data_IF_548423102591
#
_entry.id   IF_548423102591
#
_cell.length_a   1.000
_cell.length_b   1.000
_cell.length_c   1.000
_cell.angle_alpha   90.00
_cell.angle_beta   90.00
_cell.angle_gamma   90.00
#
_symmetry.space_group_name_H-M   'P 1'
#
loop_
_entity.id
_entity.type
_entity.pdbx_description
1 polymer ?
#
# COMPACT_ATOMS: atom_id res chain seq x y z
N UNK A 1 17.75 23.30 7.35
CA UNK A 1 16.58 22.13 6.94
C UNK A 1 16.41 22.01 5.64
N UNK A 2 16.72 21.10 4.78
CA UNK A 2 17.29 20.34 3.27
C UNK A 2 16.00 20.58 2.76
N UNK A 3 16.06 21.24 2.12
CA UNK A 3 14.08 21.69 1.59
C UNK A 3 13.97 20.37 0.57
N UNK A 4 12.88 20.11 0.67
CA UNK A 4 12.48 18.73 -0.13
C UNK A 4 12.41 19.30 -2.09
N UNK A 5 12.64 18.82 -2.79
CA UNK A 5 12.77 19.44 -3.93
C UNK A 5 11.80 18.43 -5.15
N UNK A 6 11.15 18.67 -6.15
CA UNK A 6 10.67 17.77 -7.16
C UNK A 6 11.58 17.41 -8.25
N UNK A 7 11.61 16.40 -8.56
CA UNK A 7 12.64 16.32 -9.49
C UNK A 7 12.00 13.96 -10.29
N UNK A 8 13.02 13.67 -11.52
CA UNK A 8 13.25 13.07 -11.48
C UNK A 8 13.90 12.31 -10.79
N UNK A 9 13.68 11.00 -10.32
CA UNK A 9 14.60 9.96 -9.68
C UNK A 9 15.26 8.87 -10.92
N UNK A 10 16.13 8.46 -10.30
CA UNK A 10 17.13 7.55 -11.59
C UNK A 10 16.53 6.50 -11.94
N UNK A 11 16.24 6.88 -13.41
CA UNK A 11 15.67 5.95 -14.37
C UNK A 11 16.20 4.73 -13.68
N UNK A 12 15.48 3.43 -14.07
CA UNK A 12 16.01 2.01 -14.15
C UNK A 12 15.37 1.12 -15.35
N UNK A 13 15.97 0.20 -15.87
CA UNK A 13 15.83 -0.83 -16.49
C UNK A 13 15.30 -2.42 -15.61
N UNK A 14 14.28 -3.04 -16.20
CA UNK A 14 13.84 -4.17 -15.56
C UNK A 14 13.83 -5.18 -16.68
N UNK A 15 13.68 -6.54 -16.58
CA UNK A 15 13.54 -7.52 -17.28
C UNK A 15 12.79 -8.68 -15.81
N UNK A 16 11.68 -9.00 -16.96
CA UNK A 16 10.11 -9.62 -16.39
C UNK A 16 10.71 -11.13 -17.28
N UNK A 17 10.05 -12.44 -16.53
CA UNK A 17 9.69 -13.53 -17.84
C UNK A 17 8.37 -13.42 -17.89
N UNK A 18 7.02 -12.46 -17.56
CA UNK A 18 5.96 -12.52 -17.73
C UNK A 18 5.95 -11.48 -18.66
N UNK A 19 6.23 -10.40 -18.48
CA UNK A 19 5.73 -9.18 -18.97
C UNK A 19 7.15 -8.52 -20.12
N UNK A 20 8.42 -9.26 -20.42
CA UNK A 20 9.45 -8.89 -21.17
C UNK A 20 10.20 -7.84 -20.24
N UNK A 21 10.95 -7.14 -21.03
CA UNK A 21 11.52 -5.84 -20.86
C UNK A 21 10.74 -4.32 -20.23
N UNK A 22 10.90 -3.87 -19.06
CA UNK A 22 10.53 -2.69 -18.91
C UNK A 22 11.48 -1.29 -18.17
N UNK A 23 11.08 -0.13 -19.03
CA UNK A 23 12.21 1.39 -18.28
C UNK A 23 11.38 1.99 -17.41
N UNK A 24 11.42 2.00 -16.12
CA UNK A 24 10.78 2.77 -15.41
C UNK A 24 11.67 4.52 -15.14
N UNK A 25 10.56 5.09 -15.07
CA UNK A 25 11.27 6.28 -14.93
C UNK A 25 10.37 7.52 -13.84
N UNK A 26 11.03 7.16 -12.60
CA UNK A 26 10.36 7.35 -11.65
C UNK A 26 10.33 9.49 -11.27
N UNK A 27 9.23 10.12 -10.84
CA UNK A 27 9.19 11.59 -10.60
C UNK A 27 8.77 11.48 -9.08
N UNK A 28 9.32 12.33 -8.26
CA UNK A 28 9.39 12.74 -7.08
C UNK A 28 8.44 14.27 -7.12
N UNK A 29 7.47 14.07 -6.61
CA UNK A 29 6.49 15.48 -6.65
C UNK A 29 6.64 15.81 -4.67
N UNK A 30 7.54 16.89 -4.97
CA UNK A 30 7.11 17.49 -3.08
C UNK A 30 6.15 18.74 -3.00
N UNK A 31 4.81 17.76 -2.66
CA UNK A 31 3.63 19.06 -2.57
C UNK A 31 4.01 20.33 -1.77
N UNK A 32 4.69 19.24 -0.29
CA UNK A 32 4.71 20.32 0.46
C UNK A 32 5.95 19.73 1.39
N UNK A 33 6.07 20.32 2.72
CA UNK A 33 6.69 19.60 3.86
C UNK A 33 6.58 18.60 4.53
N UNK A 34 5.45 18.18 4.40
CA UNK A 34 4.57 17.07 4.89
C UNK A 34 4.15 16.40 4.07
N UNK A 35 3.61 16.68 2.59
CA UNK A 35 3.19 15.35 1.30
C UNK A 35 4.19 15.68 0.40
N UNK A 36 3.98 14.83 -0.15
CA UNK A 36 4.89 13.95 -1.45
C UNK A 36 3.90 12.70 -2.10
N UNK A 37 4.33 13.21 -3.75
CA UNK A 37 4.06 11.99 -3.90
C UNK A 37 4.71 11.47 -5.30
N UNK A 38 4.58 10.26 -5.41
CA UNK A 38 6.07 9.22 -6.26
C UNK A 38 4.99 9.09 -7.31
N UNK A 39 5.42 8.99 -8.49
CA UNK A 39 5.14 8.70 -9.65
C UNK A 39 6.02 7.77 -10.38
N UNK A 40 5.92 6.50 -10.74
CA UNK A 40 6.60 5.52 -10.92
C UNK A 40 6.29 5.30 -12.30
N UNK A 41 5.98 5.53 -13.26
CA UNK A 41 5.56 5.16 -15.07
C UNK A 41 6.76 3.94 -15.53
N UNK A 42 6.38 2.96 -15.52
CA UNK A 42 6.79 1.34 -15.74
C UNK A 42 6.25 1.01 -17.74
N UNK A 43 6.65 1.71 -18.77
CA UNK A 43 6.87 1.28 -20.00
C UNK A 43 7.65 -0.24 -20.41
N UNK A 44 6.45 -0.73 -20.65
CA UNK A 44 7.16 -2.59 -21.75
C UNK A 44 7.42 -2.28 -22.70
N UNK A 45 8.39 -2.76 -23.41
CA UNK A 45 8.50 -2.62 -25.04
C UNK A 45 7.55 -3.66 -25.64
N UNK A 46 6.78 -4.36 -25.21
CA UNK A 46 5.23 -4.88 -25.40
C UNK A 46 4.30 -3.81 -25.87
N UNK A 47 4.69 -2.11 -25.56
CA UNK A 47 3.47 -1.39 -25.32
C UNK A 47 2.41 -1.50 -24.25
N UNK A 48 2.71 -2.20 -23.34
CA UNK A 48 1.80 -2.59 -21.92
C UNK A 48 2.43 -1.08 -21.04
N UNK A 49 1.79 -0.43 -20.69
CA UNK A 49 1.96 0.61 -19.49
C UNK A 49 1.13 0.75 -18.52
N UNK A 50 1.95 0.48 -17.32
CA UNK A 50 1.78 0.84 -15.29
C UNK A 50 1.71 1.93 -15.30
N UNK A 51 0.90 2.84 -14.43
CA UNK A 51 1.35 3.85 -13.63
C UNK A 51 1.47 3.18 -11.74
N UNK A 52 2.07 2.95 -11.30
CA UNK A 52 2.44 2.77 -10.00
C UNK A 52 2.99 4.19 -9.19
N UNK A 53 1.63 4.40 -8.36
CA UNK A 53 2.01 5.71 -7.70
C UNK A 53 1.90 6.02 -6.17
N UNK A 54 2.95 6.29 -4.90
CA UNK A 54 2.84 6.20 -3.72
C UNK A 54 2.69 8.00 -3.22
N UNK A 55 1.67 7.89 -2.27
CA UNK A 55 1.51 9.14 -1.64
C UNK A 55 1.69 9.08 0.01
N UNK A 56 2.28 10.10 0.29
CA UNK A 56 2.78 10.41 1.48
C UNK A 56 2.30 11.41 1.94
N UNK A 57 1.53 11.43 3.13
CA UNK A 57 1.37 12.35 4.31
C UNK A 57 1.23 12.81 5.50
N UNK A 58 2.39 13.37 6.20
CA UNK A 58 2.69 13.43 7.49
C UNK A 58 1.89 14.62 8.10
N UNK A 59 0.78 14.29 8.97
CA UNK A 59 -0.14 15.33 9.93
C UNK A 59 0.96 15.13 11.04
N UNK A 60 -0.05 16.03 12.14
CA UNK A 60 0.94 16.59 13.27
C UNK A 60 0.64 14.83 14.53
N UNK A 61 0.06 14.11 14.52
CA UNK A 61 -0.29 12.82 15.10
C UNK A 61 -0.70 11.88 14.35
N UNK A 62 -0.29 11.77 13.33
CA UNK A 62 -0.55 10.83 12.46
C UNK A 62 0.26 10.81 10.91
N UNK A 63 0.74 9.50 9.95
CA UNK A 63 0.90 9.58 8.80
C UNK A 63 -0.05 8.57 7.61
N UNK A 64 -0.06 9.22 7.01
CA UNK A 64 -0.66 8.48 5.70
C UNK A 64 0.19 8.13 5.06
N UNK A 65 -0.06 6.52 4.11
CA UNK A 65 1.07 6.09 3.16
C UNK A 65 -0.26 5.58 2.08
N UNK A 66 -0.44 5.82 0.93
CA UNK A 66 -1.21 5.14 -0.23
C UNK A 66 -0.45 5.09 -1.25
N UNK A 67 -0.82 3.68 -1.24
CA UNK A 67 0.25 3.08 -2.80
C UNK A 67 -0.86 2.49 -3.63
N UNK A 68 -1.15 2.96 -4.84
CA UNK A 68 -2.04 2.56 -5.82
C UNK A 68 -1.08 2.30 -7.30
N UNK A 69 -1.89 1.43 -8.21
CA UNK A 69 -1.48 1.45 -9.53
C UNK A 69 -2.28 1.31 -10.56
N UNK A 70 -3.18 1.39 -11.59
CA UNK A 70 -3.47 1.23 -12.41
C UNK A 70 -2.53 0.87 -13.83
N UNK A 71 -3.38 -0.32 -15.01
CA UNK A 71 -2.71 -0.76 -16.08
C UNK A 71 -4.10 -1.05 -17.03
N UNK A 72 -3.60 -0.10 -18.27
CA UNK A 72 -4.72 0.02 -19.13
C UNK A 72 -4.47 -1.17 -20.69
N UNK A 73 -5.14 -2.34 -20.20
CA UNK A 73 -4.73 -3.18 -21.48
C UNK A 73 -6.24 -3.61 -21.70
N UNK A 74 -6.71 -4.60 -22.69
CA UNK A 74 -8.40 -5.55 -22.87
C UNK A 74 -9.17 -4.51 -21.71
N UNK A 75 -8.75 -5.19 -19.81
CA UNK A 75 -9.49 -4.26 -19.17
C UNK A 75 -8.67 -3.54 -17.83
N UNK A 76 -9.22 -2.37 -17.56
CA UNK A 76 -8.01 -1.77 -16.61
C UNK A 76 -8.16 -2.25 -15.40
N UNK A 77 -7.06 -3.13 -14.89
CA UNK A 77 -6.90 -3.60 -13.42
C UNK A 77 -5.72 -2.13 -13.21
N UNK A 78 -6.48 -2.13 -11.05
CA UNK A 78 -5.85 -1.28 -10.69
C UNK A 78 -5.55 -2.38 -8.81
N UNK A 79 -4.27 -1.76 -8.45
CA UNK A 79 -4.59 -1.96 -7.00
C UNK A 79 -4.63 -0.66 -6.22
N UNK A 80 -5.11 -0.49 -5.06
CA UNK A 80 -5.15 0.49 -3.83
C UNK A 80 -5.14 0.12 -2.52
N UNK A 81 -3.62 0.39 -1.95
CA UNK A 81 -3.38 0.25 -0.90
C UNK A 81 -2.92 1.39 0.01
N UNK A 82 -3.55 1.43 1.14
CA UNK A 82 -3.19 2.64 2.24
C UNK A 82 -3.35 1.91 3.45
N UNK A 83 -2.43 3.02 4.26
CA UNK A 83 -2.28 2.52 5.77
C UNK A 83 -2.04 3.97 6.32
N UNK A 84 -3.04 4.12 7.40
CA UNK A 84 -3.01 5.29 8.53
C UNK A 84 -2.77 4.72 9.92
N UNK A 85 -1.57 5.46 10.04
CA UNK A 85 -0.85 5.39 11.74
C UNK A 85 -0.94 6.53 12.69
N UNK A 86 -1.19 6.14 13.49
CA UNK A 86 -1.35 7.40 14.45
C UNK A 86 -1.57 7.50 16.10
N UNK A 87 -1.75 8.36 16.80
CA UNK A 87 -2.52 8.45 17.72
C UNK A 87 -3.61 9.71 18.34
N UNK A 88 -4.45 9.48 19.27
CA UNK A 88 -5.35 10.17 19.47
C UNK A 88 -4.57 11.12 20.21
N UNK A 89 -4.39 10.43 21.81
CA UNK A 89 -3.65 11.47 22.37
C UNK A 89 -2.45 10.42 23.09
N UNK A 90 -1.61 10.75 23.99
CA UNK A 90 -0.63 10.02 24.57
C UNK A 90 -0.24 8.40 25.03
N UNK A 91 -1.29 8.08 25.07
CA UNK A 91 -1.63 7.02 25.69
C UNK A 91 -2.99 6.04 24.56
N UNK A 92 -3.32 6.29 23.68
CA UNK A 92 -3.75 5.87 22.36
C UNK A 92 -3.62 5.97 21.37
N UNK A 93 -2.68 4.56 20.40
CA UNK A 93 -2.88 4.52 19.43
C UNK A 93 -3.84 3.79 18.41
N UNK A 94 -3.24 3.91 17.27
CA UNK A 94 -4.34 3.51 16.36
C UNK A 94 -4.08 2.90 14.81
N UNK A 95 -4.58 2.05 14.10
CA UNK A 95 -3.72 2.12 12.89
C UNK A 95 -4.67 1.30 12.13
N UNK A 96 -4.53 1.49 10.66
CA UNK A 96 -5.81 1.27 9.69
C UNK A 96 -4.93 1.19 8.80
N UNK A 97 -5.16 -0.16 7.93
CA UNK A 97 -4.78 -1.07 6.87
C UNK A 97 -5.66 -1.43 6.05
N UNK A 98 -5.80 -0.62 4.42
CA UNK A 98 -6.59 -1.41 3.21
C UNK A 98 -6.26 -1.79 2.34
N UNK A 99 -6.20 -3.12 1.98
CA UNK A 99 -5.93 -3.51 0.36
C UNK A 99 -6.80 -4.01 -0.51
N UNK A 100 -6.87 -3.36 -1.49
CA UNK A 100 -8.08 -3.98 -2.57
C UNK A 100 -6.95 -3.79 -3.97
N UNK A 101 -7.45 -5.24 -4.43
CA UNK A 101 -7.23 -5.23 -6.06
C UNK A 101 -8.47 -5.71 -6.77
N UNK A 102 -8.30 -5.26 -8.22
CA UNK A 102 -9.55 -5.64 -9.08
C UNK A 102 -9.23 -7.03 -9.80
N UNK A 103 -8.32 -7.14 -9.82
CA UNK A 103 -7.61 -8.94 -10.77
C UNK A 103 -6.69 -9.53 -9.59
N UNK A 104 -6.97 -10.38 -8.96
CA UNK A 104 -6.59 -11.48 -8.00
C UNK A 104 -5.32 -12.11 -9.02
N UNK A 105 -5.00 -12.08 -10.39
CA UNK A 105 -3.18 -12.02 -10.75
C UNK A 105 -2.73 -10.78 -10.66
N UNK A 106 -2.98 -9.71 -10.14
CA UNK A 106 -2.79 -7.99 -10.65
C UNK A 106 -1.38 -8.27 -9.60
N UNK A 107 -1.02 -8.47 -8.91
CA UNK A 107 0.21 -8.12 -8.41
C UNK A 107 1.05 -9.16 -8.51
N UNK A 108 0.98 -10.08 -8.86
CA UNK A 108 2.16 -11.31 -9.25
C UNK A 108 2.72 -11.11 -10.57
N UNK A 109 1.49 -10.77 -11.58
CA UNK A 109 2.08 -10.09 -12.98
C UNK A 109 3.02 -8.80 -12.47
N UNK A 110 2.49 -7.95 -12.22
CA UNK A 110 3.34 -6.85 -12.22
C UNK A 110 4.18 -6.70 -11.41
N UNK A 111 4.62 -7.57 -10.72
CA UNK A 111 5.92 -7.75 -9.43
C UNK A 111 5.23 -6.30 -8.57
N UNK A 112 3.91 -6.15 -8.37
CA UNK A 112 3.56 -4.93 -7.46
C UNK A 112 4.59 -4.50 -6.04
N UNK A 113 4.75 -6.13 -5.38
CA UNK A 113 5.34 -6.28 -4.15
C UNK A 113 6.51 -5.76 -3.81
N UNK A 114 7.30 -5.72 -5.33
CA UNK A 114 9.01 -4.88 -5.48
C UNK A 114 9.01 -3.36 -5.30
N UNK A 115 7.53 -2.85 -5.04
CA UNK A 115 7.46 -1.10 -5.84
C UNK A 115 6.69 -0.30 -4.24
N UNK A 116 6.18 -1.65 -3.30
CA UNK A 116 5.00 -0.96 -2.24
C UNK A 116 5.52 -1.38 -1.30
N UNK A 117 5.61 -0.39 0.23
CA UNK A 117 6.14 -0.75 1.17
C UNK A 117 4.82 -1.59 2.30
N UNK A 118 3.59 -1.57 1.42
CA UNK A 118 2.26 -2.46 2.19
C UNK A 118 2.25 -3.25 2.59
N UNK A 119 2.81 -3.97 1.35
CA UNK A 119 2.22 -5.41 0.70
C UNK A 119 3.23 -6.61 1.35
N UNK A 120 2.51 -7.61 2.23
CA UNK A 120 3.82 -8.71 2.76
C UNK A 120 3.44 -9.78 1.74
N UNK A 121 2.40 -10.00 1.22
CA UNK A 121 1.97 -11.43 0.03
C UNK A 121 1.42 -10.48 -1.00
N UNK A 122 1.68 -11.01 -2.13
CA UNK A 122 1.34 -10.86 -3.32
C UNK A 122 0.02 -11.98 -3.83
N UNK A 123 -0.19 -12.76 -2.95
CA UNK A 123 -1.60 -13.85 -3.06
C UNK A 123 -2.68 -13.61 -1.55
N UNK A 124 -2.35 -12.56 -0.45
CA UNK A 124 -2.63 -12.70 0.32
C UNK A 124 -3.57 -11.22 0.69
N UNK A 125 -4.28 -10.75 0.39
CA UNK A 125 -4.21 -9.39 1.28
C UNK A 125 -4.71 -9.08 2.67
N UNK A 126 -4.30 -8.14 3.15
CA UNK A 126 -4.73 -7.76 5.00
C UNK A 126 -5.55 -6.54 4.88
N UNK A 127 -6.65 -6.30 5.10
CA UNK A 127 -7.37 -5.27 6.07
C UNK A 127 -7.96 -5.56 7.06
N UNK A 128 -7.17 -4.50 8.13
CA UNK A 128 -7.45 -4.61 8.96
C UNK A 128 -7.64 -2.74 10.25
N UNK A 129 -7.97 -2.87 11.04
CA UNK A 129 -7.85 -1.96 12.30
C UNK A 129 -7.09 -2.24 13.41
N UNK A 130 -6.61 -1.52 13.97
CA UNK A 130 -6.30 -1.75 15.86
C UNK A 130 -6.32 -0.46 16.37
N UNK A 131 -6.67 -0.77 17.64
CA UNK A 131 -6.60 0.39 18.59
C UNK A 131 -5.92 0.07 19.67
N UNK A 132 -5.03 0.47 20.34
CA UNK A 132 -4.32 0.39 21.67
C UNK A 132 -4.09 1.43 22.31
N UNK A 133 -4.45 1.12 23.80
CA UNK A 133 -5.04 2.05 24.52
C UNK A 133 -4.32 1.58 25.90
N UNK A 134 -3.32 2.47 26.79
CA UNK A 134 -2.56 2.46 28.07
C UNK A 134 -3.67 3.10 28.76
N UNK A 135 -4.38 2.08 30.10
CA UNK A 135 -5.52 2.87 30.80
C UNK A 135 -4.67 3.51 32.02
N UNK A 136 -3.42 2.62 32.36
CA UNK A 136 -2.77 2.88 33.55
C UNK A 136 -1.48 2.45 32.94
N UNK A 137 -0.33 2.13 34.56
CA UNK A 137 0.76 2.13 34.44
C UNK A 137 0.90 0.39 34.26
N UNK A 138 0.07 -0.03 34.86
CA UNK A 138 0.00 -1.63 34.56
C UNK A 138 -1.24 -2.30 33.55
N UNK A 139 -1.70 -1.51 32.85
CA UNK A 139 -3.34 -2.00 32.35
C UNK A 139 -3.36 -1.02 31.15
N UNK A 140 -3.09 -2.54 29.51
CA UNK A 140 -3.07 -1.77 28.56
C UNK A 140 -5.17 -2.39 28.33
N UNK A 141 -5.46 -2.29 27.05
CA UNK A 141 -5.97 -2.58 26.18
C UNK A 141 -6.20 -2.48 24.77
N UNK A 142 -6.05 -3.72 23.77
CA UNK A 142 -6.19 -3.85 22.98
C UNK A 142 -6.95 -4.58 22.19
N UNK A 143 -7.72 -4.21 20.74
CA UNK A 143 -8.31 -4.71 19.99
C UNK A 143 -7.52 -4.59 18.92
N UNK A 144 -8.11 -5.37 17.79
CA UNK A 144 -7.83 -5.64 16.16
C UNK A 144 -8.68 -6.33 15.56
N UNK A 145 -9.56 -5.77 14.33
CA UNK A 145 -10.18 -6.43 13.26
C UNK A 145 -9.21 -7.11 12.38
N UNK A 146 -9.76 -7.54 11.78
CA UNK A 146 -8.87 -8.45 10.20
C UNK A 146 -9.95 -8.95 9.11
N UNK A 147 -9.74 -8.43 8.48
CA UNK A 147 -9.77 -9.14 7.23
C UNK A 147 -8.70 -9.76 6.43
N UNK A 148 -8.93 -10.50 5.67
CA UNK A 148 -7.98 -11.50 5.06
C UNK A 148 -8.67 -11.74 3.74
N UNK A 149 -8.03 -11.69 2.82
CA UNK A 149 -8.33 -12.26 1.09
C UNK A 149 -7.59 -12.84 0.37
N UNK A 150 -7.96 -14.24 0.46
CA UNK A 150 -7.23 -14.78 -0.32
C UNK A 150 -7.61 -14.79 -1.88
N UNK A 151 -6.25 -14.46 -2.71
CA UNK A 151 -6.76 -13.97 -4.07
C UNK A 151 -6.42 -15.27 -5.28
N UNK A 152 -5.69 -16.38 -4.33
CA UNK A 152 -5.84 -18.17 -4.85
C UNK A 152 -7.14 -18.57 -4.79
N UNK A 153 -8.21 -18.34 -4.38
CA UNK A 153 -9.46 -18.79 -4.02
C UNK A 153 -10.34 -18.53 -4.17
N UNK A 154 -11.35 -19.43 -4.86
CA UNK A 154 -12.85 -18.92 -5.29
C UNK A 154 -13.30 -17.91 -4.68
N UNK A 155 -14.55 -17.47 -5.30
CA UNK A 155 -15.07 -16.05 -4.43
C UNK A 155 -15.86 -16.54 -3.03
N UNK A 156 -16.37 -18.18 -2.73
CA UNK A 156 -17.34 -18.72 -1.75
C UNK A 156 -15.70 -18.75 -0.69
N UNK A 157 -14.61 -18.76 -0.64
CA UNK A 157 -13.89 -18.96 0.40
C UNK A 157 -12.79 -18.29 0.51
N UNK A 158 -13.22 -17.37 -0.69
CA UNK A 158 -11.57 -16.00 -0.81
C UNK A 158 -11.99 -15.36 0.96
N UNK A 159 -13.05 -14.74 1.50
CA UNK A 159 -12.71 -13.93 2.36
C UNK A 159 -12.75 -14.39 3.91
N UNK A 160 -12.03 -14.58 5.08
CA UNK A 160 -12.01 -14.82 6.32
C UNK A 160 -11.71 -13.33 7.09
N UNK A 161 -12.76 -13.33 8.14
CA UNK A 161 -12.94 -12.13 8.86
C UNK A 161 -12.06 -12.54 10.92
N UNK A 162 -11.45 -12.01 11.09
CA UNK A 162 -11.50 -12.32 12.19
C UNK A 162 -11.94 -10.76 13.33
N UNK A 163 -12.69 -10.99 13.97
CA UNK A 163 -13.38 -10.51 15.13
C UNK A 163 -12.63 -10.24 16.28
N UNK A 164 -12.85 -8.74 16.71
CA UNK A 164 -11.93 -8.20 17.70
C UNK A 164 -11.76 -9.05 18.97
N UNK A 165 -10.28 -9.12 18.97
CA UNK A 165 -9.56 -10.15 20.43
C UNK A 165 -9.42 -8.71 20.92
N UNK A 166 -10.06 -9.05 22.46
CA UNK A 166 -9.67 -7.86 23.38
C UNK A 166 -9.12 -8.77 24.70
N UNK A 167 -7.91 -8.15 24.33
CA UNK A 167 -6.55 -8.57 25.56
C UNK A 167 -6.68 -7.29 26.58
N UNK A 168 -6.57 -7.46 27.67
CA UNK A 168 -6.49 -6.70 28.96
C UNK A 168 -5.04 -7.23 30.08
#
# INVERSE_FOLDING_TARGET
SVKRKSGFLTPFYRSSNNLGSSINIPYFYAISNSKDLTLNPRIYLDNEFILQSEYREAYENSNLLVDFSFNRDENTNTHLFAKLDGNFDERTDYELQIQNVTNDNYLKIHNIKEYTKIINSDSTLTSYFSFDRDIDDNTSLSSKVKLYEDLSKNDNDKYQYIFPDFNF
#
